data_IF_267348621980
#
_entry.id   IF_267348621980
#
_cell.length_a   1.000
_cell.length_b   1.000
_cell.length_c   1.000
_cell.angle_alpha   90.00
_cell.angle_beta   90.00
_cell.angle_gamma   90.00
#
_symmetry.space_group_name_H-M   'P 1'
#
loop_
_entity.id
_entity.type
_entity.pdbx_description
1 polymer ?
#
# COMPACT_ATOMS: atom_id res chain seq x y z
N UNK A 1 -52.70 -28.47 -20.61
CA UNK A 1 -51.08 -28.03 -19.43
C UNK A 1 -50.71 -27.10 -19.66
N UNK A 2 -50.52 -26.04 -18.76
CA UNK A 2 -50.14 -25.43 -18.72
C UNK A 2 -48.71 -25.63 -17.63
N UNK A 3 -47.27 -25.40 -18.48
CA UNK A 3 -45.59 -26.13 -17.93
C UNK A 3 -45.67 -24.82 -17.20
N UNK A 4 -45.86 -25.20 -15.56
CA UNK A 4 -45.15 -24.41 -14.57
C UNK A 4 -43.54 -24.00 -14.80
N UNK A 5 -43.07 -22.85 -15.43
CA UNK A 5 -41.54 -23.17 -15.31
C UNK A 5 -41.22 -22.53 -14.22
N UNK A 6 -40.47 -23.61 -13.32
CA UNK A 6 -39.89 -23.17 -11.94
C UNK A 6 -38.96 -21.87 -12.39
N UNK A 7 -39.25 -21.01 -11.29
CA UNK A 7 -38.21 -20.05 -11.26
C UNK A 7 -37.04 -20.41 -9.83
N UNK A 8 -36.05 -21.10 -10.95
CA UNK A 8 -34.91 -21.25 -10.22
C UNK A 8 -34.19 -19.77 -9.69
N UNK A 9 -34.18 -19.70 -8.08
CA UNK A 9 -33.75 -18.70 -7.59
C UNK A 9 -32.43 -18.77 -7.49
N UNK A 10 -31.43 -18.13 -8.28
CA UNK A 10 -30.04 -18.29 -7.89
C UNK A 10 -29.46 -18.76 -6.59
N UNK A 11 -28.57 -19.76 -6.13
CA UNK A 11 -28.39 -19.77 -4.66
C UNK A 11 -27.12 -18.33 -4.41
N UNK A 12 -27.45 -17.66 -3.41
CA UNK A 12 -26.24 -16.27 -3.08
C UNK A 12 -25.17 -17.15 -3.23
N UNK A 13 -23.99 -16.21 -3.63
CA UNK A 13 -22.66 -16.00 -3.75
C UNK A 13 -21.96 -16.32 -2.42
N UNK A 14 -21.32 -17.45 -2.04
CA UNK A 14 -20.48 -17.32 -0.79
C UNK A 14 -19.95 -15.98 -0.54
N UNK A 15 -20.02 -15.12 1.16
CA UNK A 15 -19.57 -14.07 1.12
C UNK A 15 -17.90 -13.89 1.13
N UNK A 16 -17.11 -14.93 1.41
CA UNK A 16 -15.45 -15.46 1.20
C UNK A 16 -15.55 -15.53 -0.01
N UNK A 17 -16.41 -16.31 -1.19
CA UNK A 17 -16.09 -16.10 -2.48
C UNK A 17 -15.83 -14.85 -3.33
N UNK A 18 -17.18 -13.95 -2.96
CA UNK A 18 -16.76 -12.61 -3.07
C UNK A 18 -16.23 -11.71 -2.98
N UNK A 19 -15.85 -11.31 -1.00
CA UNK A 19 -14.49 -11.47 -0.82
C UNK A 19 -13.41 -11.05 -1.66
N UNK A 20 -13.35 -13.05 -2.34
CA UNK A 20 -11.89 -12.57 -2.94
C UNK A 20 -11.78 -12.42 -4.55
N UNK A 21 -13.09 -12.31 -5.33
CA UNK A 21 -13.64 -11.48 -6.40
C UNK A 21 -13.03 -10.46 -6.50
N UNK A 22 -13.37 -9.40 -5.23
CA UNK A 22 -13.22 -8.26 -6.04
C UNK A 22 -12.23 -7.68 -4.79
N UNK A 23 -11.07 -8.25 -3.90
CA UNK A 23 -10.35 -7.77 -2.95
C UNK A 23 -9.33 -7.07 -3.84
N UNK A 24 -9.26 -7.15 -5.10
CA UNK A 24 -8.18 -6.62 -5.82
C UNK A 24 -8.33 -5.25 -7.02
N UNK A 25 -9.69 -4.87 -6.65
CA UNK A 25 -10.29 -3.34 -6.62
C UNK A 25 -10.04 -2.57 -5.61
N UNK A 26 -10.24 -2.81 -4.51
CA UNK A 26 -10.18 -2.27 -3.33
C UNK A 26 -8.41 -1.96 -3.59
N UNK A 27 -7.72 -2.81 -3.52
CA UNK A 27 -6.30 -2.89 -3.75
C UNK A 27 -5.44 -2.03 -4.78
N UNK A 28 -6.42 -1.73 -5.97
CA UNK A 28 -6.03 -0.91 -7.05
C UNK A 28 -6.23 0.43 -6.95
N UNK A 29 -7.42 0.62 -6.13
CA UNK A 29 -7.70 2.08 -5.55
C UNK A 29 -7.26 2.49 -4.75
N UNK A 30 -6.60 1.97 -3.46
CA UNK A 30 -5.53 2.49 -2.94
C UNK A 30 -4.00 2.15 -3.56
N UNK A 31 -3.70 1.35 -4.51
CA UNK A 31 -2.32 2.20 -4.92
C UNK A 31 -2.87 3.68 -5.91
N UNK A 32 -3.51 3.38 -6.51
CA UNK A 32 -4.09 5.25 -7.45
C UNK A 32 -3.92 6.06 -6.53
N UNK A 33 -4.68 5.99 -5.56
CA UNK A 33 -4.74 7.23 -4.54
C UNK A 33 -3.34 7.49 -3.94
N UNK A 34 -2.14 6.36 -3.80
CA UNK A 34 -1.08 6.62 -3.23
C UNK A 34 -0.12 6.73 -4.36
N UNK A 35 -0.05 6.70 -5.28
CA UNK A 35 0.60 7.46 -6.70
C UNK A 35 -0.14 8.75 -6.60
N UNK A 36 -1.30 8.73 -7.16
CA UNK A 36 -1.82 10.32 -7.18
C UNK A 36 -1.43 11.52 -6.22
N UNK A 37 -0.93 10.91 -5.17
CA UNK A 37 -0.81 11.49 -3.46
C UNK A 37 -2.16 12.48 -2.96
N UNK A 38 -3.27 11.22 -3.21
CA UNK A 38 -4.67 12.25 -2.70
C UNK A 38 -4.35 12.29 -0.92
N UNK A 39 -3.21 11.49 -0.20
CA UNK A 39 -3.30 11.59 1.20
C UNK A 39 -2.64 12.42 1.83
N UNK A 40 -1.33 12.82 0.68
CA UNK A 40 -0.33 13.72 0.96
C UNK A 40 -1.39 15.23 0.86
N UNK A 41 -2.30 15.26 -0.11
CA UNK A 41 -2.78 16.63 -0.53
C UNK A 41 -3.48 17.03 0.90
N UNK A 42 -4.73 16.00 0.98
CA UNK A 42 -5.45 16.43 2.29
C UNK A 42 -4.69 16.44 3.35
N UNK A 43 -3.13 16.32 3.58
CA UNK A 43 -2.72 16.48 4.84
C UNK A 43 -2.23 17.95 4.69
N UNK A 44 -1.48 17.86 3.61
CA UNK A 44 -0.93 19.48 3.42
C UNK A 44 -2.03 20.35 3.58
N UNK A 45 -3.28 20.49 3.82
CA UNK A 45 -4.46 21.21 4.27
C UNK A 45 -4.81 21.15 5.19
N UNK A 46 -4.95 22.64 6.01
CA UNK A 46 -4.87 22.78 7.30
C UNK A 46 -7.30 22.59 7.31
N UNK A 47 -7.63 22.06 6.35
CA UNK A 47 -9.25 22.04 5.99
C UNK A 47 -9.67 20.85 5.59
N UNK A 48 -10.90 20.25 5.46
CA UNK A 48 -11.13 19.10 4.18
C UNK A 48 -11.74 20.13 3.22
N UNK A 49 -10.99 19.58 1.93
CA UNK A 49 -11.13 19.84 0.85
C UNK A 49 -12.40 19.29 -0.04
N UNK A 50 -12.51 20.14 -0.70
CA UNK A 50 -13.92 19.66 -1.54
C UNK A 50 -13.10 19.22 -2.99
N UNK A 51 -13.85 18.71 -3.84
CA UNK A 51 -13.71 17.63 -4.77
C UNK A 51 -13.47 18.44 -6.12
N UNK A 52 -13.29 19.01 -6.03
CA UNK A 52 -12.98 20.54 -7.15
C UNK A 52 -11.40 20.86 -7.05
N UNK A 53 -11.04 21.38 -5.38
CA UNK A 53 -9.91 21.58 -4.63
C UNK A 53 -8.75 20.37 -5.21
N UNK A 54 -9.02 19.09 -4.61
CA UNK A 54 -8.29 18.24 -4.60
C UNK A 54 -8.40 17.59 -6.43
N UNK A 55 -8.88 17.77 -7.27
CA UNK A 55 -8.72 17.65 -8.63
C UNK A 55 -7.93 18.26 -9.47
N UNK A 56 -8.23 19.85 -9.01
CA UNK A 56 -6.90 20.77 -9.31
C UNK A 56 -5.97 20.36 -8.84
N UNK A 57 -5.78 20.16 -7.45
CA UNK A 57 -4.34 19.62 -7.16
C UNK A 57 -3.56 18.57 -7.98
N UNK A 58 -4.28 17.26 -7.79
CA UNK A 58 -3.87 16.18 -9.08
C UNK A 58 -3.38 16.11 -10.13
N UNK A 59 -4.92 17.66 -10.95
CA UNK A 59 -4.35 17.67 -12.42
C UNK A 59 -5.57 16.43 -12.86
N UNK A 60 -6.62 16.14 -12.67
CA UNK A 60 -7.52 14.99 -12.52
C UNK A 60 -8.96 15.62 -13.22
N UNK A 61 -9.68 14.59 -13.86
CA UNK A 61 -11.05 15.40 -14.05
C UNK A 61 -11.77 15.18 -12.62
N UNK A 62 -12.48 16.10 -12.90
CA UNK A 62 -13.46 16.11 -11.27
C UNK A 62 -14.43 15.01 -10.82
N UNK A 63 -15.21 14.62 -12.12
CA UNK A 63 -16.09 13.17 -11.49
C UNK A 63 -15.49 11.51 -11.37
N UNK A 64 -14.44 12.02 -12.70
CA UNK A 64 -13.45 10.12 -11.61
C UNK A 64 -12.65 10.64 -10.40
N UNK A 65 -12.02 12.11 -10.05
CA UNK A 65 -11.92 12.46 -8.67
C UNK A 65 -12.98 11.95 -7.74
N UNK A 66 -14.31 12.62 -7.85
CA UNK A 66 -15.08 12.54 -6.65
C UNK A 66 -15.79 10.72 -6.60
N UNK A 67 -15.62 10.22 -8.19
CA UNK A 67 -15.88 8.60 -8.05
C UNK A 67 -14.27 8.17 -6.90
N UNK A 68 -13.24 8.32 -7.16
CA UNK A 68 -12.28 7.91 -6.09
C UNK A 68 -12.60 8.24 -4.84
N UNK A 69 -12.78 9.42 -4.42
CA UNK A 69 -12.94 9.80 -3.35
C UNK A 69 -14.35 9.19 -2.19
N UNK A 70 -14.99 9.09 -2.89
CA UNK A 70 -16.30 8.10 -2.43
C UNK A 70 -15.69 6.68 -2.23
N UNK A 71 -15.48 6.31 -2.92
CA UNK A 71 -15.02 5.05 -3.04
C UNK A 71 -13.51 4.41 -2.16
N UNK A 72 -12.77 5.75 -1.55
CA UNK A 72 -11.91 5.72 -0.36
C UNK A 72 -12.62 5.74 0.84
N UNK A 73 -13.89 6.43 0.67
CA UNK A 73 -14.56 6.82 2.01
C UNK A 73 -15.39 5.65 1.93
N UNK A 74 -15.94 4.67 1.36
CA UNK A 74 -16.34 2.98 1.40
C UNK A 74 -15.16 2.35 2.38
N UNK A 75 -13.84 2.19 1.86
CA UNK A 75 -13.38 1.82 2.25
C UNK A 75 -12.60 2.24 3.55
N UNK A 76 -13.21 3.17 3.99
CA UNK A 76 -12.46 3.59 5.50
C UNK A 76 -11.54 4.72 5.48
N UNK A 77 -10.45 5.01 4.05
CA UNK A 77 -9.67 5.67 4.11
C UNK A 77 -9.91 7.02 4.30
N UNK A 78 -10.70 7.43 3.66
CA UNK A 78 -11.24 9.03 3.96
C UNK A 78 -12.41 9.24 5.05
N UNK A 79 -12.73 10.60 5.16
CA UNK A 79 -13.58 10.86 5.97
C UNK A 79 -14.67 11.77 4.84
N UNK A 80 -15.93 12.03 4.91
CA UNK A 80 -16.82 12.89 3.97
C UNK A 80 -17.95 13.68 4.90
N UNK A 81 -17.86 14.82 5.05
CA UNK A 81 -18.47 15.33 6.00
C UNK A 81 -19.00 16.73 4.53
N UNK A 82 -21.03 16.87 5.40
CA UNK A 82 -20.90 18.25 4.99
C UNK A 82 -21.09 19.61 5.32
N UNK A 83 -20.33 20.50 4.80
CA UNK A 83 -20.45 21.53 5.29
C UNK A 83 -20.74 22.91 4.21
N UNK A 84 -21.64 23.91 4.47
CA UNK A 84 -22.49 25.08 4.21
C UNK A 84 -22.90 24.80 2.76
N UNK A 85 -23.36 23.35 2.71
CA UNK A 85 -24.20 22.96 1.25
C UNK A 85 -23.51 22.14 0.24
N UNK A 86 -21.87 22.07 0.50
CA UNK A 86 -21.01 21.00 0.02
C UNK A 86 -20.65 19.82 0.66
N UNK A 87 -20.08 19.22 0.12
CA UNK A 87 -19.18 17.37 0.17
C UNK A 87 -17.78 17.75 0.60
N UNK A 88 -17.19 17.63 1.32
CA UNK A 88 -15.66 17.98 2.09
C UNK A 88 -15.24 16.55 2.31
N UNK A 89 -13.89 16.14 1.89
CA UNK A 89 -13.34 15.07 2.32
C UNK A 89 -12.05 15.54 2.95
N UNK A 90 -11.37 14.45 4.03
CA UNK A 90 -10.52 14.58 5.00
C UNK A 90 -9.81 13.13 5.15
N UNK A 91 -8.51 13.39 5.77
CA UNK A 91 -8.03 11.86 5.63
C UNK A 91 -8.69 11.47 6.98
N UNK A 92 -8.77 9.95 7.03
CA UNK A 92 -9.37 8.69 8.27
C UNK A 92 -8.04 8.88 9.11
N UNK A 93 -8.29 8.17 10.52
CA UNK A 93 -7.20 8.47 11.67
C UNK A 93 -6.10 7.55 10.85
N UNK A 94 -6.90 6.18 10.08
CA UNK A 94 -5.69 5.14 9.66
C UNK A 94 -5.08 5.83 8.36
N UNK A 95 -5.46 6.83 7.12
CA UNK A 95 -5.06 7.78 6.60
C UNK A 95 -3.52 8.37 7.35
N UNK A 96 -4.03 9.34 8.02
CA UNK A 96 -2.99 10.28 8.43
C UNK A 96 -1.59 9.48 8.96
N UNK A 97 -1.87 8.28 9.56
CA UNK A 97 -0.99 7.27 10.27
C UNK A 97 -0.07 6.64 9.14
N UNK A 98 -0.73 6.11 8.13
CA UNK A 98 -0.17 5.08 7.25
C UNK A 98 0.15 5.14 6.38
N UNK A 99 -0.69 6.33 5.60
CA UNK A 99 -0.68 7.37 4.15
C UNK A 99 -0.35 8.21 3.75
N UNK A 100 0.39 9.08 4.67
CA UNK A 100 0.92 9.75 4.62
C UNK A 100 2.67 10.22 4.62
N UNK A 101 3.02 10.77 3.91
CA UNK A 101 4.78 10.88 3.65
C UNK A 101 5.27 11.45 4.63
N UNK A 102 4.87 12.50 5.38
CA UNK A 102 5.04 12.69 6.57
C UNK A 102 5.01 11.88 8.12
N UNK A 103 3.86 11.18 8.08
CA UNK A 103 4.10 10.31 8.77
C UNK A 103 5.64 9.40 9.39
N UNK A 104 5.31 8.65 10.64
CA UNK A 104 6.77 8.51 10.56
C UNK A 104 6.52 6.90 10.37
N UNK A 105 5.38 6.83 10.67
CA UNK A 105 4.55 5.37 10.65
C UNK A 105 4.28 5.11 9.20
N UNK A 106 4.32 5.83 8.53
CA UNK A 106 4.11 5.57 6.80
C UNK A 106 4.24 4.55 6.32
N UNK A 107 3.76 4.01 5.12
CA UNK A 107 3.45 2.72 4.15
C UNK A 107 3.77 3.31 2.80
N UNK A 108 3.52 4.13 2.13
CA UNK A 108 3.88 4.85 0.98
C UNK A 108 4.31 3.82 -0.10
N UNK A 109 5.44 4.05 0.07
CA UNK A 109 6.41 3.07 -0.56
C UNK A 109 6.55 1.90 -0.29
N UNK A 110 6.53 1.23 0.26
CA UNK A 110 5.76 -0.10 0.37
C UNK A 110 4.79 -0.40 -0.30
N UNK A 111 3.36 0.16 -0.46
CA UNK A 111 2.34 0.14 -1.09
C UNK A 111 2.71 0.48 -2.82
N UNK A 112 3.46 1.46 -3.26
CA UNK A 112 3.94 1.81 -4.25
C UNK A 112 4.85 0.86 -4.88
N UNK A 113 6.00 0.43 -3.83
CA UNK A 113 6.65 -0.93 -4.33
C UNK A 113 5.92 -2.04 -4.82
N UNK A 114 4.96 -2.22 -3.73
CA UNK A 114 3.39 -3.14 -4.39
C UNK A 114 2.56 -2.75 -5.43
N UNK A 115 2.80 -2.27 -6.12
CA UNK A 115 2.14 -1.63 -7.26
C UNK A 115 3.15 -2.14 -8.15
N UNK A 116 4.09 -1.28 -8.53
CA UNK A 116 5.09 -1.47 -8.99
C UNK A 116 5.72 -3.03 -9.57
N UNK A 117 5.94 -4.02 -8.40
CA UNK A 117 6.70 -4.72 -8.57
C UNK A 117 5.86 -6.34 -8.07
N UNK A 118 5.51 -6.20 -6.83
CA UNK A 118 4.57 -7.16 -6.14
C UNK A 118 2.95 -7.58 -7.51
N UNK A 119 2.27 -6.86 -7.19
CA UNK A 119 0.85 -6.95 -8.27
C UNK A 119 1.50 -7.37 -9.44
N UNK A 120 2.65 -6.75 -10.36
CA UNK A 120 2.63 -7.42 -11.78
C UNK A 120 2.84 -8.71 -11.42
N UNK A 121 3.88 -9.27 -10.91
CA UNK A 121 4.82 -10.59 -10.43
C UNK A 121 3.30 -11.16 -10.07
N UNK A 122 2.00 -11.60 -9.67
CA UNK A 122 1.45 -11.85 -9.05
C UNK A 122 0.16 -12.25 -10.40
N UNK A 123 0.35 -10.88 -11.44
CA UNK A 123 -0.35 -11.37 -12.69
C UNK A 123 0.10 -12.61 -13.54
N UNK A 124 1.24 -12.60 -12.97
CA UNK A 124 1.75 -13.94 -13.43
C UNK A 124 2.26 -15.31 -12.74
N UNK A 125 0.84 -15.20 -11.91
CA UNK A 125 0.86 -16.81 -11.02
C UNK A 125 1.00 -17.77 -11.66
N UNK A 126 -0.14 -18.10 -12.59
CA UNK A 126 -0.33 -19.57 -13.28
C UNK A 126 0.76 -19.79 -13.78
N UNK A 127 1.68 -18.80 -14.56
CA UNK A 127 2.71 -19.13 -15.25
C UNK A 127 3.84 -19.83 -14.23
N UNK A 128 4.14 -19.36 -12.92
CA UNK A 128 4.64 -19.42 -12.11
C UNK A 128 4.41 -20.78 -11.38
N UNK A 129 3.07 -21.30 -11.38
CA UNK A 129 2.85 -22.20 -10.96
C UNK A 129 2.72 -23.60 -11.83
N UNK A 130 3.01 -23.31 -13.46
CA UNK A 130 3.04 -24.82 -14.40
C UNK A 130 4.40 -24.46 -14.81
N UNK A 131 5.60 -23.79 -14.22
CA UNK A 131 6.80 -23.89 -15.07
C UNK A 131 7.71 -24.26 -13.81
N UNK A 132 7.30 -23.78 -12.65
CA UNK A 132 7.92 -24.02 -11.24
C UNK A 132 9.40 -22.93 -10.88
N UNK A 133 8.69 -21.58 -11.50
CA UNK A 133 9.96 -20.94 -11.72
C UNK A 133 9.37 -19.37 -11.54
N UNK A 134 10.27 -18.52 -11.29
CA UNK A 134 9.91 -17.05 -10.98
C UNK A 134 9.91 -16.45 -12.19
N UNK A 135 8.56 -15.78 -12.19
CA UNK A 135 8.24 -15.06 -13.40
C UNK A 135 9.07 -13.57 -13.63
N UNK A 136 9.76 -13.24 -13.31
CA UNK A 136 10.35 -11.99 -13.25
C UNK A 136 11.16 -11.84 -14.57
N UNK A 137 11.32 -12.38 -14.92
CA UNK A 137 12.20 -12.13 -16.99
C UNK A 137 10.79 -11.63 -17.60
N UNK A 138 9.31 -12.85 -17.36
CA UNK A 138 8.30 -12.53 -18.23
C UNK A 138 7.66 -11.56 -17.40
N UNK A 139 7.73 -10.38 -16.48
CA UNK A 139 6.87 -9.38 -15.87
C UNK A 139 7.91 -8.30 -16.41
N UNK A 140 9.41 -8.13 -16.18
CA UNK A 140 9.79 -7.13 -16.48
C UNK A 140 10.89 -7.07 -17.40
N UNK A 141 11.43 -8.15 -18.59
CA UNK A 141 11.89 -8.39 -19.28
C UNK A 141 13.29 -8.27 -19.05
N UNK A 142 14.06 -8.63 -17.51
CA UNK A 142 15.19 -8.80 -17.15
C UNK A 142 15.31 -10.19 -15.96
N UNK A 143 16.59 -10.82 -15.66
CA UNK A 143 17.09 -11.79 -14.97
C UNK A 143 16.47 -11.11 -13.31
N UNK A 144 16.64 -11.76 -12.16
CA UNK A 144 15.85 -11.41 -10.89
C UNK A 144 17.53 -11.00 -10.47
N UNK A 145 19.08 -11.61 -11.10
CA UNK A 145 19.78 -11.21 -10.57
C UNK A 145 20.39 -9.77 -11.05
N UNK A 146 19.49 -9.26 -12.17
CA UNK A 146 19.91 -8.19 -12.45
C UNK A 146 18.68 -7.25 -11.87
N UNK A 147 18.13 -7.56 -11.09
CA UNK A 147 16.87 -6.88 -10.19
C UNK A 147 17.93 -6.08 -9.16
N UNK A 148 18.42 -6.95 -8.37
CA UNK A 148 19.52 -6.04 -7.80
C UNK A 148 20.38 -4.70 -8.27
N UNK A 149 20.74 -5.01 -9.52
CA UNK A 149 21.32 -4.36 -10.82
C UNK A 149 20.57 -3.02 -10.54
N UNK A 150 19.57 -3.11 -10.90
CA UNK A 150 18.56 -2.25 -11.36
C UNK A 150 18.05 -1.48 -10.17
N UNK A 151 17.40 -2.36 -9.14
CA UNK A 151 17.22 -1.21 -7.93
C UNK A 151 18.31 -0.26 -6.90
N UNK A 152 19.71 -0.42 -7.29
CA UNK A 152 21.26 0.06 -6.90
C UNK A 152 21.18 0.47 -7.67
N UNK A 153 21.04 0.95 -8.88
CA UNK A 153 21.10 1.48 -10.33
C UNK A 153 21.34 2.82 -10.29
N UNK A 154 20.40 3.50 -9.40
CA UNK A 154 20.53 4.85 -9.20
C UNK A 154 20.09 5.12 -7.56
N UNK A 155 21.00 5.82 -7.34
CA UNK A 155 20.59 6.65 -5.63
C UNK A 155 18.88 6.79 -5.42
N UNK A 156 18.18 7.18 -6.58
CA UNK A 156 16.62 7.23 -6.00
C UNK A 156 16.10 5.62 -6.17
N UNK A 157 16.07 5.09 -7.10
CA UNK A 157 15.71 3.58 -7.17
C UNK A 157 16.05 2.84 -6.08
N UNK A 158 17.60 3.21 -5.25
CA UNK A 158 17.93 2.76 -3.41
C UNK A 158 16.91 3.06 -2.92
N UNK A 159 17.00 4.08 -2.57
CA UNK A 159 16.75 4.68 -1.31
C UNK A 159 15.20 4.47 -1.26
N UNK A 160 14.24 4.37 -2.87
CA UNK A 160 12.62 3.92 -2.44
C UNK A 160 12.52 2.27 -2.07
N UNK A 161 13.27 1.36 -2.77
CA UNK A 161 13.28 0.18 -2.10
C UNK A 161 13.70 0.07 -0.81
N UNK A 162 14.41 0.79 -0.14
CA UNK A 162 14.85 0.88 1.28
C UNK A 162 14.14 1.22 2.28
N UNK A 163 13.55 2.35 1.68
CA UNK A 163 12.36 3.22 2.62
C UNK A 163 11.22 2.19 2.37
N UNK A 164 10.60 1.49 1.44
CA UNK A 164 9.53 0.57 1.12
C UNK A 164 10.13 -0.79 2.36
N UNK A 165 11.00 -1.36 2.53
CA UNK A 165 11.62 -2.32 3.39
C UNK A 165 11.52 -1.99 5.13
N UNK A 166 12.29 -0.47 5.01
CA UNK A 166 11.89 0.27 6.42
C UNK A 166 10.84 0.33 6.94
N UNK A 167 9.73 1.08 6.31
CA UNK A 167 8.34 0.95 6.39
C UNK A 167 7.77 0.00 7.17
N UNK A 168 7.59 -1.56 6.81
CA UNK A 168 7.58 -2.71 7.29
C UNK A 168 8.49 -2.83 8.08
N UNK A 169 9.83 -2.88 8.14
CA UNK A 169 10.56 -3.32 9.09
C UNK A 169 10.29 -2.79 10.77
N UNK A 170 10.21 -1.73 10.36
CA UNK A 170 9.85 -0.97 11.79
C UNK A 170 8.91 -0.97 12.65
N UNK A 171 7.88 -1.52 11.66
CA UNK A 171 6.22 -2.06 12.78
C UNK A 171 6.99 -3.69 13.77
N UNK A 172 7.88 -4.21 13.04
CA UNK A 172 8.34 -5.69 14.32
C UNK A 172 9.43 -5.43 15.16
N UNK A 173 10.14 -4.31 14.78
CA UNK A 173 11.93 -4.33 14.77
C UNK A 173 11.96 -4.07 16.53
N UNK A 174 10.99 -3.35 17.12
CA UNK A 174 10.29 -3.33 18.63
C UNK A 174 10.56 -5.06 19.30
N UNK A 175 9.47 -5.60 18.70
CA UNK A 175 8.96 -7.15 19.18
C UNK A 175 10.31 -7.85 19.00
N UNK A 176 11.02 -7.49 17.63
CA UNK A 176 12.17 -8.31 17.81
C UNK A 176 13.34 -8.32 18.52
N UNK A 177 13.58 -6.77 19.13
CA UNK A 177 14.74 -6.54 19.80
C UNK A 177 14.57 -6.87 21.26
N UNK A 178 13.03 -7.09 21.66
CA UNK A 178 12.96 -7.02 22.82
C UNK A 178 12.62 -9.04 23.15
N UNK A 179 12.34 -9.80 22.38
CA UNK A 179 12.34 -11.00 22.39
C UNK A 179 13.35 -12.02 22.76
N UNK A 180 14.30 -11.46 22.76
CA UNK A 180 16.06 -12.18 23.60
C UNK A 180 16.73 -11.20 24.68
N UNK A 181 16.96 -11.64 25.61
CA UNK A 181 18.04 -10.96 26.64
C UNK A 181 18.82 -10.55 25.80
N UNK A 182 19.11 -9.09 25.72
CA UNK A 182 20.30 -8.41 24.86
C UNK A 182 21.17 -7.77 26.04
N UNK A 183 20.71 -7.96 27.31
CA UNK A 183 21.68 -7.31 28.55
C UNK A 183 23.00 -7.55 28.91
N UNK A 184 23.02 -9.10 27.87
CA UNK A 184 25.13 -9.22 27.99
C UNK A 184 25.51 -8.90 26.65
N UNK A 185 25.00 -8.29 25.98
CA UNK A 185 25.64 -8.22 24.78
C UNK A 185 26.39 -6.57 24.77
N UNK A 186 27.69 -6.55 24.30
CA UNK A 186 28.66 -5.45 24.33
C UNK A 186 28.66 -4.81 23.17
N UNK A 187 28.03 -5.43 22.35
CA UNK A 187 28.30 -4.90 20.55
C UNK A 187 27.58 -5.72 19.50
N UNK A 188 26.95 -4.70 18.84
CA UNK A 188 25.90 -5.12 17.66
C UNK A 188 26.56 -5.00 16.38
N UNK A 189 26.57 -5.98 15.42
CA UNK A 189 27.48 -5.98 13.83
C UNK A 189 25.84 -6.15 12.98
N UNK A 190 25.54 -5.23 12.23
CA UNK A 190 24.92 -5.45 11.21
C UNK A 190 25.39 -4.94 9.65
N UNK A 191 25.44 -6.87 9.32
CA UNK A 191 26.09 -6.60 8.03
C UNK A 191 25.15 -6.45 7.00
N UNK A 192 25.54 -5.60 5.98
CA UNK A 192 24.93 -4.92 5.28
C UNK A 192 23.60 -4.19 5.28
N UNK A 193 23.62 -3.73 6.92
CA UNK A 193 22.31 -2.42 7.24
C UNK A 193 23.19 -1.30 7.03
N UNK A 194 22.59 -0.73 6.01
CA UNK A 194 22.00 0.33 5.43
C UNK A 194 21.20 1.30 5.90
N UNK A 195 20.04 0.64 6.01
CA UNK A 195 18.99 1.52 6.93
C UNK A 195 18.33 0.06 7.77
N UNK A 196 18.65 -0.43 8.61
CA UNK A 196 18.45 -1.09 9.78
C UNK A 196 17.68 -0.56 11.18
N UNK A 197 16.36 -1.10 10.60
CA UNK A 197 15.52 -0.71 11.99
C UNK A 197 15.65 -1.43 13.10
N UNK A 198 16.23 -2.54 12.80
CA UNK A 198 16.16 -3.61 14.44
C UNK A 198 17.87 -3.01 14.71
N UNK A 199 18.62 -2.66 14.30
CA UNK A 199 19.77 -2.57 14.48
C UNK A 199 19.79 -1.01 15.71
N UNK A 200 19.16 0.20 15.11
CA UNK A 200 18.50 1.33 15.79
C UNK A 200 17.74 1.01 16.97
N UNK A 201 16.74 0.32 16.89
CA UNK A 201 15.97 -0.39 17.93
C UNK A 201 16.85 -0.89 19.21
N UNK A 202 17.81 -2.00 18.97
CA UNK A 202 18.69 -2.79 19.68
C UNK A 202 19.83 -1.84 20.21
N UNK A 203 20.16 -0.78 19.60
CA UNK A 203 21.10 0.29 20.21
C UNK A 203 20.22 1.22 21.17
N UNK A 204 18.81 1.26 21.22
CA UNK A 204 17.68 1.91 22.31
C UNK A 204 17.57 1.46 23.37
N UNK A 205 17.61 -0.39 23.46
CA UNK A 205 17.43 -0.83 24.30
C UNK A 205 18.85 -1.22 24.90
N UNK A 206 19.69 -1.55 24.53
CA UNK A 206 21.25 -1.38 24.61
C UNK A 206 22.09 0.54 25.49
N UNK A 207 21.18 1.35 25.37
CA UNK A 207 21.52 2.54 25.99
C UNK A 207 20.75 3.19 27.40
#
# INVERSE_FOLDING_TARGET
>A
MACRERIVIPLPIPSKLQDLMYAFRESKVLFAACDMGVFDILQDSDAPQSVEDISSKMGSNVDATECLMNTLVTVELLEKKKQDGSWLYSNSVIARQFLTKSSPDSLIDYIKHSNKVIYPLFSNLENAIREGSNQWMRTFGHSKEDVWKDEYSTEGSCLQFLSAMHGTSRRFCHAVATAFDLSKLQSCCDLGGRFSSKTQESRRILA
#
